data_IF_084755516930
#
_entry.id   IF_084755516930
#
_cell.length_a   1.000
_cell.length_b   1.000
_cell.length_c   1.000
_cell.angle_alpha   90.00
_cell.angle_beta   90.00
_cell.angle_gamma   90.00
#
_symmetry.space_group_name_H-M   'P 1'
#
loop_
_entity.id
_entity.type
_entity.pdbx_description
1 polymer ?
#
# COMPACT_ATOMS: atom_id res chain seq x y z
N UNK A 1 13.77 -10.03 -5.04
CA UNK A 1 15.03 -9.17 -5.53
C UNK A 1 15.74 -8.90 -3.41
N UNK A 2 16.58 -9.24 -3.07
CA UNK A 2 17.13 -9.11 -2.12
C UNK A 2 17.52 -7.39 -2.09
N UNK A 3 16.88 -7.10 -0.59
CA UNK A 3 16.88 -5.58 0.03
C UNK A 3 18.44 -5.69 0.41
N UNK A 4 19.02 -4.12 0.10
CA UNK A 4 20.17 -3.88 0.74
C UNK A 4 19.97 -2.37 1.65
N UNK A 5 20.83 -2.28 2.29
CA UNK A 5 20.89 -0.97 3.24
C UNK A 5 20.58 0.35 2.24
N UNK A 6 21.13 -0.07 0.98
CA UNK A 6 21.80 1.07 0.01
C UNK A 6 19.79 1.57 -0.33
N UNK A 7 19.17 0.04 -0.57
CA UNK A 7 17.81 0.91 -1.03
C UNK A 7 16.70 1.04 -0.06
N UNK A 8 17.00 0.61 1.11
CA UNK A 8 16.43 1.61 2.13
C UNK A 8 16.93 2.99 2.23
N UNK A 9 18.19 3.50 2.75
CA UNK A 9 18.81 4.70 2.58
C UNK A 9 18.23 5.74 1.22
N UNK A 10 18.12 4.92 -0.18
CA UNK A 10 17.27 5.61 -1.32
C UNK A 10 15.97 5.90 -1.58
N UNK A 11 15.24 5.99 -0.50
CA UNK A 11 13.72 5.93 -0.09
C UNK A 11 13.77 7.52 0.53
N UNK A 12 12.75 8.11 -0.69
CA UNK A 12 12.34 9.77 -0.69
C UNK A 12 11.41 10.11 -0.04
N UNK A 13 11.35 11.36 0.30
CA UNK A 13 10.03 12.10 0.89
C UNK A 13 9.32 12.41 -0.49
N UNK A 14 8.33 12.03 -0.62
CA UNK A 14 7.27 12.20 -1.37
C UNK A 14 6.32 13.05 -0.95
N UNK A 15 5.62 14.65 -1.81
CA UNK A 15 4.70 15.31 -1.56
C UNK A 15 3.09 15.01 -1.62
N UNK A 16 2.20 13.82 -1.00
CA UNK A 16 1.07 13.97 -0.89
C UNK A 16 0.54 14.38 -0.52
N UNK A 17 -0.70 14.39 -1.36
CA UNK A 17 -1.85 15.62 -1.20
C UNK A 17 -2.57 15.10 -0.08
N UNK A 18 -3.09 16.02 1.29
CA UNK A 18 -3.89 15.69 2.19
C UNK A 18 -3.01 15.83 3.55
N UNK A 19 -1.48 15.60 3.08
CA UNK A 19 -0.57 15.65 4.03
C UNK A 19 0.55 16.88 4.44
N UNK A 20 0.65 16.90 5.63
CA UNK A 20 1.87 18.13 5.74
C UNK A 20 3.58 17.89 5.43
N UNK A 21 4.51 18.57 5.68
CA UNK A 21 5.94 18.35 5.42
C UNK A 21 6.15 17.11 6.44
N UNK A 22 6.01 17.42 7.90
CA UNK A 22 6.04 16.35 8.91
C UNK A 22 5.18 15.32 8.54
N UNK A 23 4.18 15.14 8.50
CA UNK A 23 3.80 13.78 8.10
C UNK A 23 4.13 13.06 7.31
N UNK A 24 4.60 13.61 5.74
CA UNK A 24 5.34 13.09 4.66
C UNK A 24 6.68 12.38 5.48
N UNK A 25 7.43 13.42 5.82
CA UNK A 25 8.53 12.93 6.61
C UNK A 25 8.05 11.38 7.53
N UNK A 26 7.19 11.75 8.40
CA UNK A 26 6.88 10.03 9.47
C UNK A 26 6.72 8.71 8.28
N UNK A 27 5.56 9.55 6.95
CA UNK A 27 5.37 8.44 5.71
C UNK A 27 6.95 7.78 5.24
N UNK A 28 7.96 8.75 4.99
CA UNK A 28 8.86 8.36 4.17
C UNK A 28 9.97 7.34 5.33
N UNK A 29 10.05 7.62 6.89
CA UNK A 29 10.51 6.90 7.70
C UNK A 29 9.64 5.23 8.03
N UNK A 30 8.35 5.51 8.13
CA UNK A 30 7.74 4.29 7.99
C UNK A 30 7.83 3.37 6.37
N UNK A 31 7.76 4.49 5.28
CA UNK A 31 8.61 3.39 4.38
C UNK A 31 9.87 2.23 4.57
N UNK A 32 10.71 3.35 5.05
CA UNK A 32 12.67 2.62 5.39
C UNK A 32 12.11 1.52 6.60
N UNK A 33 11.17 2.06 7.38
CA UNK A 33 10.67 0.89 8.42
C UNK A 33 10.37 -0.26 8.05
N UNK A 34 9.54 -0.44 6.77
CA UNK A 34 8.90 -1.49 6.28
C UNK A 34 9.91 -2.25 5.34
N UNK A 35 10.39 -1.61 4.66
CA UNK A 35 11.41 -2.69 4.40
C UNK A 35 12.79 -2.79 5.22
N UNK A 36 13.26 -2.32 6.37
CA UNK A 36 14.13 -2.93 7.46
C UNK A 36 13.47 -4.13 7.59
N UNK A 37 12.06 -4.49 7.86
CA UNK A 37 11.59 -5.32 8.49
C UNK A 37 11.46 -6.29 7.25
N UNK A 38 11.45 -6.08 6.53
CA UNK A 38 11.47 -7.43 4.95
C UNK A 38 12.29 -7.66 5.19
N UNK A 39 13.73 -6.83 4.84
CA UNK A 39 15.20 -7.51 4.85
C UNK A 39 15.53 -8.25 5.86
N UNK A 40 15.29 -7.93 7.38
CA UNK A 40 15.97 -8.17 8.48
C UNK A 40 14.62 -9.59 9.31
N UNK A 41 13.80 -9.74 8.95
CA UNK A 41 12.68 -10.53 9.61
C UNK A 41 11.45 -11.55 8.44
N UNK A 42 11.68 -11.13 7.15
CA UNK A 42 11.43 -11.76 5.89
C UNK A 42 11.55 -12.18 4.77
N UNK A 43 13.11 -12.08 4.31
CA UNK A 43 14.01 -12.56 3.60
C UNK A 43 13.66 -11.72 2.77
N UNK A 44 13.48 -10.33 2.65
CA UNK A 44 12.89 -9.45 1.54
C UNK A 44 11.90 -9.96 1.08
N UNK A 45 11.36 -10.45 1.33
CA UNK A 45 9.49 -11.12 1.15
C UNK A 45 8.72 -10.29 1.58
N UNK A 46 7.49 -10.24 1.14
CA UNK A 46 6.24 -9.15 1.07
C UNK A 46 6.02 -9.25 2.94
N UNK A 47 5.56 -7.70 3.21
CA UNK A 47 5.40 -7.55 4.57
C UNK A 47 4.61 -6.14 4.10
N UNK A 48 3.51 -6.26 5.19
CA UNK A 48 2.37 -5.40 4.98
C UNK A 48 2.37 -4.65 6.59
N UNK A 49 2.46 -2.89 6.29
CA UNK A 49 2.02 -1.74 7.53
C UNK A 49 0.90 -1.48 7.27
N UNK A 50 0.04 -1.57 8.62
CA UNK A 50 -1.34 -0.64 8.65
C UNK A 50 -1.01 0.73 9.34
N UNK A 51 -1.43 1.45 9.59
CA UNK A 51 -0.81 2.74 9.79
C UNK A 51 -2.03 3.64 10.37
N UNK A 52 -2.35 3.97 11.60
CA UNK A 52 -3.00 4.69 12.06
C UNK A 52 -2.92 5.86 11.57
N UNK A 53 -4.18 7.01 11.51
CA UNK A 53 -3.48 8.32 11.46
C UNK A 53 -4.04 9.18 12.38
N UNK A 54 -4.74 8.48 13.42
CA UNK A 54 -4.88 9.14 14.87
C UNK A 54 -3.76 9.49 15.42
N UNK A 55 -2.93 8.53 15.92
CA UNK A 55 -2.08 8.51 16.34
C UNK A 55 -0.39 8.04 15.98
N UNK A 56 -0.13 7.71 14.69
CA UNK A 56 0.78 7.07 13.62
C UNK A 56 1.46 5.82 14.26
N UNK A 57 0.85 5.08 15.24
CA UNK A 57 0.86 3.59 15.69
C UNK A 57 0.17 2.56 14.44
N UNK A 58 1.56 1.72 14.31
CA UNK A 58 1.79 0.61 13.12
C UNK A 58 0.69 -0.72 13.64
N UNK A 59 0.56 -1.63 12.89
CA UNK A 59 0.95 -3.19 12.97
C UNK A 59 1.82 -3.50 11.81
N UNK A 60 2.49 -4.49 11.62
CA UNK A 60 3.13 -5.07 10.58
C UNK A 60 3.03 -6.81 10.30
N UNK A 61 2.58 -6.85 9.39
CA UNK A 61 2.52 -8.41 8.79
C UNK A 61 3.56 -9.34 8.07
N UNK A 62 4.13 -10.06 8.14
CA UNK A 62 4.70 -10.76 7.33
C UNK A 62 3.96 -11.50 6.11
N UNK A 63 4.25 -11.14 5.32
CA UNK A 63 3.54 -12.26 3.99
C UNK A 63 4.71 -12.94 3.52
N UNK A 64 4.34 -13.93 2.27
CA UNK A 64 5.20 -14.14 1.34
C UNK A 64 5.84 -13.76 -0.13
N UNK A 65 6.41 -14.42 -0.80
CA UNK A 65 7.26 -13.76 -2.06
C UNK A 65 5.55 -13.24 -3.28
N UNK A 66 4.48 -13.90 -2.71
CA UNK A 66 3.48 -13.54 -3.64
C UNK A 66 2.73 -12.72 -3.22
N UNK A 67 2.33 -12.03 -1.83
CA UNK A 67 1.68 -11.31 -1.14
C UNK A 67 1.42 -11.35 0.15
N UNK A 68 0.91 -10.49 0.87
CA UNK A 68 0.71 -10.12 2.39
C UNK A 68 -0.96 -10.36 2.76
N UNK A 69 -1.46 -11.36 3.58
CA UNK A 69 -3.01 -10.62 3.57
C UNK A 69 -3.31 -10.47 5.07
N UNK A 70 -3.92 -9.22 5.14
CA UNK A 70 -4.16 -8.62 6.31
C UNK A 70 -4.82 -9.09 7.06
N UNK A 71 -6.36 -10.23 6.91
CA UNK A 71 -7.59 -10.92 7.29
C UNK A 71 -6.80 -11.78 8.13
N UNK A 72 -5.81 -12.38 7.98
CA UNK A 72 -5.07 -13.57 9.09
C UNK A 72 -4.88 -12.81 10.10
N UNK A 73 -4.36 -11.86 10.39
CA UNK A 73 -3.97 -11.00 11.34
C UNK A 73 -5.34 -10.29 12.09
N UNK A 74 -4.90 -10.98 13.22
CA UNK A 74 -6.50 -10.57 14.12
C UNK A 74 -6.58 -9.06 14.64
N UNK A 75 -5.50 -8.56 14.99
CA UNK A 75 -5.21 -6.94 15.13
C UNK A 75 -5.61 -5.97 14.01
N UNK A 76 -4.72 -6.91 13.03
CA UNK A 76 -4.86 -6.15 11.59
C UNK A 76 -6.62 -5.94 10.87
N UNK A 77 -7.06 -6.72 10.89
CA UNK A 77 -8.61 -7.28 10.46
C UNK A 77 -10.00 -6.45 11.24
N UNK A 78 -8.98 -6.47 12.72
CA UNK A 78 -9.90 -5.72 13.58
C UNK A 78 -9.57 -3.91 13.79
N UNK A 79 -8.95 -4.01 13.27
CA UNK A 79 -8.98 -2.15 13.25
C UNK A 79 -9.29 -1.60 11.94
N UNK A 80 -9.37 -2.67 10.68
CA UNK A 80 -9.44 -2.52 9.91
C UNK A 80 -11.09 -2.05 9.38
N UNK A 81 -11.96 -3.12 10.34
CA UNK A 81 -13.28 -3.19 10.72
C UNK A 81 -13.88 -2.26 11.54
N UNK A 82 -13.29 -1.69 12.41
CA UNK A 82 -13.45 -0.37 13.12
C UNK A 82 -13.27 0.72 13.05
N UNK A 83 -12.29 0.83 12.42
CA UNK A 83 -11.86 2.40 12.22
C UNK A 83 -12.50 3.12 11.33
N UNK A 84 -12.73 4.43 11.94
CA UNK A 84 -13.33 5.29 10.81
C UNK A 84 -12.90 5.06 9.41
N UNK A 85 -13.58 5.74 8.47
CA UNK A 85 -13.60 6.00 7.28
C UNK A 85 -12.45 7.30 6.79
N UNK A 86 -11.42 6.70 5.78
CA UNK A 86 -10.28 7.38 5.44
C UNK A 86 -9.37 7.99 6.83
N UNK A 87 -9.28 6.51 7.93
CA UNK A 87 -8.00 6.53 8.92
C UNK A 87 -7.15 6.05 8.95
N UNK A 88 -6.95 5.06 7.99
CA UNK A 88 -6.13 4.04 7.88
C UNK A 88 -4.64 4.78 6.56
N UNK A 89 -3.92 4.08 6.54
CA UNK A 89 -2.65 3.97 5.70
C UNK A 89 -2.33 2.77 5.73
N UNK A 90 -2.40 2.10 4.45
CA UNK A 90 -1.55 0.25 3.93
C UNK A 90 -0.64 0.53 3.25
N UNK A 91 0.78 0.21 3.45
CA UNK A 91 1.89 -0.09 2.93
C UNK A 91 2.60 -1.49 3.14
N UNK A 92 2.80 -1.67 1.58
CA UNK A 92 3.58 -3.03 1.14
C UNK A 92 4.54 -2.82 0.26
N UNK A 93 5.48 -3.67 0.68
CA UNK A 93 7.00 -4.41 -0.31
C UNK A 93 6.39 -4.86 -1.67
N UNK A 94 7.01 -4.88 -2.59
CA UNK A 94 7.22 -5.86 -3.69
C UNK A 94 8.55 -5.95 -4.45
N UNK A 95 8.98 -7.33 -3.90
CA UNK A 95 10.19 -8.01 -4.43
C UNK A 95 10.22 -8.14 -6.14
N UNK A 96 9.23 -8.07 -6.49
CA UNK A 96 9.54 -7.86 -7.98
C UNK A 96 9.50 -6.60 -8.42
N UNK A 97 9.66 -5.75 -7.72
CA UNK A 97 9.41 -4.15 -8.04
C UNK A 97 8.28 -3.28 -8.73
N UNK A 98 7.66 -4.68 -8.91
CA UNK A 98 6.34 -4.13 -9.97
C UNK A 98 5.54 -2.60 -9.24
N UNK A 99 4.51 -2.29 -9.84
CA UNK A 99 3.67 -1.66 -9.54
C UNK A 99 2.24 -2.16 -8.70
N UNK A 100 1.23 -1.42 -8.22
CA UNK A 100 -0.03 -2.33 -7.56
C UNK A 100 -0.66 -3.44 -8.46
N UNK A 101 -0.47 -4.61 -8.09
CA UNK A 101 -1.32 -5.56 -8.57
C UNK A 101 -3.48 -5.36 -8.75
N UNK A 102 -3.61 -6.30 -9.07
CA UNK A 102 -5.43 -5.76 -9.46
C UNK A 102 -5.78 -6.22 -8.09
N UNK A 103 -5.37 -7.18 -7.47
CA UNK A 103 -5.83 -7.31 -6.13
C UNK A 103 -5.41 -6.48 -4.83
N UNK A 104 -4.67 -5.33 -5.59
CA UNK A 104 -3.92 -4.30 -4.24
C UNK A 104 -4.96 -2.66 -4.84
N UNK A 105 -5.33 -2.74 -6.22
CA UNK A 105 -6.50 -1.77 -6.36
C UNK A 105 -8.23 -2.58 -5.99
N UNK A 106 -8.27 -3.43 -5.83
CA UNK A 106 -9.81 -3.97 -5.63
C UNK A 106 -9.52 -3.51 -4.15
N UNK A 107 -8.92 -3.91 -3.09
CA UNK A 107 -9.00 -3.81 -1.58
C UNK A 107 -8.69 -2.71 -1.79
N UNK A 108 -7.90 -1.49 -2.08
CA UNK A 108 -7.73 -0.47 -1.80
C UNK A 108 -9.39 0.24 -2.41
N UNK A 109 -10.12 0.12 -3.55
CA UNK A 109 -11.31 0.95 -4.08
C UNK A 109 -12.26 0.03 -2.75
N UNK A 110 -12.53 -1.08 -2.01
CA UNK A 110 -13.21 -1.66 -0.93
C UNK A 110 -13.30 -1.13 0.07
N UNK A 111 -12.05 -1.05 0.83
CA UNK A 111 -11.89 -0.74 1.99
C UNK A 111 -12.11 0.76 2.21
N UNK A 112 -13.01 1.20 3.01
CA UNK A 112 -13.42 2.22 4.00
C UNK A 112 -12.52 3.09 4.17
N UNK A 113 -11.55 2.38 5.43
CA UNK A 113 -10.84 2.61 6.44
C UNK A 113 -9.22 3.01 5.67
N UNK A 114 -9.13 2.65 4.45
CA UNK A 114 -8.04 2.72 3.79
C UNK A 114 -7.85 4.22 3.22
N UNK A 115 -6.82 5.49 3.62
CA UNK A 115 -7.35 7.16 3.09
C UNK A 115 -6.36 6.56 1.85
N UNK A 116 -5.03 6.07 1.90
CA UNK A 116 -3.93 5.60 1.28
C UNK A 116 -3.52 4.44 1.23
N UNK A 117 -2.67 3.78 -0.15
CA UNK A 117 -1.85 2.77 0.17
C UNK A 117 -0.60 3.07 -0.93
N UNK A 118 0.46 2.40 -0.58
CA UNK A 118 1.58 2.39 -1.41
C UNK A 118 2.36 1.37 -1.13
N UNK A 119 3.25 1.40 -2.60
CA UNK A 119 4.16 0.06 -2.68
C UNK A 119 5.53 0.59 -2.82
N UNK A 120 6.01 0.13 -2.28
CA UNK A 120 7.39 0.41 -1.90
C UNK A 120 8.39 -0.86 -2.34
N UNK A 121 8.55 -0.80 -3.63
CA UNK A 121 9.42 -1.23 -4.08
C UNK A 121 11.24 -1.96 -3.42
N UNK A 122 11.67 -3.11 -3.43
CA UNK A 122 12.68 -3.41 -2.85
C UNK A 122 13.78 -2.99 -3.56
N UNK A 123 13.96 -2.40 -4.54
CA UNK A 123 14.61 -1.05 -5.18
C UNK A 123 14.60 0.11 -4.51
N UNK A 124 13.77 0.38 -3.80
CA UNK A 124 13.45 2.39 -3.37
C UNK A 124 12.75 2.60 -3.97
N UNK A 125 12.41 2.05 -5.18
CA UNK A 125 10.95 2.46 -6.11
C UNK A 125 9.94 2.91 -4.90
N UNK A 126 9.00 3.61 -5.76
CA UNK A 126 7.88 4.31 -5.04
C UNK A 126 6.25 4.76 -5.31
N UNK A 127 5.24 3.68 -4.88
CA UNK A 127 3.84 4.07 -5.89
C UNK A 127 3.26 4.33 -4.35
N UNK A 128 2.28 5.22 -5.20
CA UNK A 128 0.94 5.41 -3.89
C UNK A 128 -0.12 5.66 -4.70
N UNK A 129 -1.32 5.29 -3.92
CA UNK A 129 -2.67 5.82 -4.19
C UNK A 129 -2.95 6.54 -3.03
N UNK A 130 -3.98 7.20 -3.54
CA UNK A 130 -4.64 8.49 -2.24
C UNK A 130 -6.07 8.28 -2.40
N UNK A 131 -7.15 8.46 -1.35
CA UNK A 131 -8.67 8.69 -1.69
C UNK A 131 -9.14 10.08 -1.49
N UNK A 132 -8.67 11.46 -2.99
CA UNK A 132 -9.32 12.24 -2.48
C UNK A 132 -10.83 12.54 -2.23
N UNK A 133 -11.71 13.87 -1.60
CA UNK A 133 -12.54 13.50 -1.33
C UNK A 133 -13.66 13.80 -2.21
N UNK A 134 -13.29 13.77 -3.68
CA UNK A 134 -14.34 13.76 -4.53
C UNK A 134 -14.28 11.82 -4.81
N UNK A 135 -13.89 11.23 -3.86
CA UNK A 135 -13.70 9.59 -4.34
C UNK A 135 -15.20 8.82 -3.93
N UNK A 136 -15.59 8.25 -5.04
CA UNK A 136 -16.76 7.73 -5.02
C UNK A 136 -16.42 6.32 -4.99
N UNK A 137 -16.95 5.18 -4.53
CA UNK A 137 -16.44 3.45 -3.78
C UNK A 137 -16.97 3.15 -5.30
N UNK A 138 -18.45 3.17 -5.41
CA UNK A 138 -19.59 2.73 -6.50
C UNK A 138 -19.21 3.05 -7.78
N UNK A 139 -18.66 4.10 -8.12
CA UNK A 139 -18.38 4.93 -9.21
C UNK A 139 -16.92 4.57 -9.73
N UNK A 140 -16.03 4.18 -8.71
CA UNK A 140 -14.84 3.57 -8.93
C UNK A 140 -14.68 2.05 -9.45
N UNK A 141 -15.20 1.60 -8.74
CA UNK A 141 -15.82 -0.34 -8.93
C UNK A 141 -16.10 -0.48 -10.12
N UNK A 142 -17.47 0.39 -10.68
CA UNK A 142 -17.97 0.47 -11.77
C UNK A 142 -16.80 0.83 -12.94
N UNK A 143 -15.98 1.64 -12.75
CA UNK A 143 -14.90 1.79 -13.85
C UNK A 143 -13.70 1.01 -13.86
N UNK A 144 -13.28 0.21 -12.54
CA UNK A 144 -12.70 -0.33 -12.98
C UNK A 144 -13.03 -1.46 -13.59
N UNK A 145 -14.00 -2.31 -13.37
CA UNK A 145 -14.87 -3.72 -13.92
C UNK A 145 -15.02 -3.43 -15.75
N UNK A 146 -15.17 -2.30 -16.10
CA UNK A 146 -15.21 -1.80 -17.36
C UNK A 146 -14.32 -2.03 -18.01
N UNK A 147 -13.28 -1.14 -17.45
CA UNK A 147 -11.70 -1.24 -17.98
C UNK A 147 -11.52 -2.72 -18.07
N UNK A 148 -11.37 -3.38 -16.89
CA UNK A 148 -11.16 -4.51 -16.84
C UNK A 148 -11.78 -5.40 -17.70
N UNK A 149 -12.88 -5.73 -17.99
CA UNK A 149 -13.22 -6.57 -18.89
C UNK A 149 -13.34 -5.94 -20.82
N UNK A 150 -12.87 -4.83 -20.34
CA UNK A 150 -11.95 -4.09 -21.99
C UNK A 150 -10.70 -5.32 -22.41
N UNK A 151 -9.44 -4.86 -21.31
CA UNK A 151 -8.72 -5.32 -21.20
C UNK A 151 -8.68 -7.08 -21.70
N UNK A 152 -9.49 -7.77 -20.86
CA UNK A 152 -9.93 -9.29 -21.35
C UNK A 152 -10.25 -9.49 -22.36
N UNK A 153 -11.45 -8.73 -23.21
CA UNK A 153 -11.82 -8.62 -24.47
C UNK A 153 -10.86 -8.27 -25.47
N UNK A 154 -9.33 -7.75 -25.17
CA UNK A 154 -8.85 -7.49 -26.34
C UNK A 154 -8.70 -6.05 -26.89
N UNK A 155 -9.73 -5.39 -26.31
CA UNK A 155 -10.29 -4.04 -26.77
C UNK A 155 -9.51 -2.84 -26.35
N UNK A 156 -8.86 -3.17 -25.47
CA UNK A 156 -7.94 -2.21 -25.05
C UNK A 156 -6.76 -2.84 -25.33
N UNK A 157 -5.55 -2.12 -26.11
CA UNK A 157 -4.13 -2.18 -26.55
C UNK A 157 -3.69 -1.89 -24.90
N UNK A 158 -2.52 -2.84 -24.40
CA UNK A 158 -2.01 -2.76 -23.37
C UNK A 158 -0.80 -1.15 -23.43
N UNK A 159 -0.84 -0.34 -22.10
CA UNK A 159 -0.14 0.99 -21.89
C UNK A 159 1.08 0.59 -21.37
#
# INVERSE_FOLDING_TARGET
MMIGQEDIDNIKRIDIPDFDDEESEIIKELHKKLLKRSMNKNDSNEVGMLVNLQDWTNIMINGTENGVTLKKDKAASNLICTAPKNSLLFFHNHPKNSCFSEKDLESFMISDAIKMMSVVCNNGRLYYLIKMDTFDKCEALMHYETIYSKIESGSVKEF
#
